data_IF_527929858439
#
_entry.id   IF_527929858439
#
_cell.length_a   1.000
_cell.length_b   1.000
_cell.length_c   1.000
_cell.angle_alpha   90.00
_cell.angle_beta   90.00
_cell.angle_gamma   90.00
#
_symmetry.space_group_name_H-M   'P 1'
#
loop_
_entity.id
_entity.type
_entity.pdbx_description
1 polymer ?
#
# COMPACT_ATOMS: atom_id res chain seq x y z
N UNK A 1 11.42 14.26 16.89
CA UNK A 1 11.14 13.79 15.29
C UNK A 1 9.38 13.80 15.51
N UNK A 2 9.54 14.53 14.06
CA UNK A 2 7.53 15.24 14.30
C UNK A 2 6.36 13.97 14.43
N UNK A 3 5.65 14.18 15.25
CA UNK A 3 4.57 13.61 15.37
C UNK A 3 3.95 13.94 14.16
N UNK A 4 3.47 13.06 13.50
CA UNK A 4 2.44 13.68 11.95
C UNK A 4 1.05 13.90 12.77
N UNK A 5 0.69 15.01 12.69
CA UNK A 5 -0.43 15.49 13.23
C UNK A 5 -1.74 14.64 12.98
N UNK A 6 -2.84 14.05 13.27
CA UNK A 6 -3.51 14.14 12.68
C UNK A 6 -4.73 14.91 12.31
N UNK A 7 -5.65 14.11 11.54
CA UNK A 7 -6.62 14.91 10.48
C UNK A 7 -6.99 16.46 10.96
N UNK A 8 -6.81 16.93 9.74
CA UNK A 8 -6.95 18.78 9.48
C UNK A 8 -5.93 19.43 10.17
N UNK A 9 -5.13 19.93 8.96
CA UNK A 9 -5.40 21.60 9.09
C UNK A 9 -5.62 21.70 7.40
N UNK A 10 -6.82 21.62 6.86
CA UNK A 10 -6.72 22.62 5.32
C UNK A 10 -5.82 23.74 5.40
N UNK A 11 -4.87 23.16 5.06
CA UNK A 11 -3.71 24.73 4.66
C UNK A 11 -4.27 26.13 4.05
N UNK A 12 -4.62 26.98 5.38
CA UNK A 12 -5.19 28.11 5.41
C UNK A 12 -4.09 28.84 4.54
N UNK A 13 -4.35 29.06 3.37
CA UNK A 13 -3.50 29.83 2.51
C UNK A 13 -3.65 31.22 2.89
N UNK A 14 -2.50 32.40 2.70
CA UNK A 14 -2.60 33.70 2.96
C UNK A 14 -2.93 34.16 1.30
N UNK A 15 -3.59 35.47 1.86
CA UNK A 15 -4.29 36.01 0.73
C UNK A 15 -3.26 35.87 -0.79
N UNK A 16 -1.91 36.54 -0.25
CA UNK A 16 -0.56 36.47 -0.90
C UNK A 16 -0.56 35.05 -1.62
N UNK A 17 -0.97 33.82 -1.03
CA UNK A 17 -0.34 32.86 -1.81
C UNK A 17 -1.68 32.29 -2.87
N UNK A 18 -2.99 32.80 -2.37
CA UNK A 18 -3.88 32.58 -2.73
C UNK A 18 -4.11 33.11 -4.45
N UNK A 19 -4.14 34.48 -4.34
CA UNK A 19 -3.05 35.14 -5.63
C UNK A 19 -2.22 34.95 -6.24
N UNK A 20 -1.06 34.31 -5.79
CA UNK A 20 -0.15 33.91 -7.05
C UNK A 20 -0.61 32.56 -7.13
N UNK A 21 -1.27 31.39 -6.71
CA UNK A 21 -1.42 30.71 -7.22
C UNK A 21 -2.65 30.96 -8.29
N UNK A 22 -3.83 32.36 -8.10
CA UNK A 22 -4.67 31.82 -9.32
C UNK A 22 -3.93 32.85 -10.51
N UNK A 23 -2.69 33.34 -10.34
CA UNK A 23 -1.59 33.90 -11.69
C UNK A 23 -1.57 32.68 -12.25
N UNK A 24 -0.54 31.89 -11.34
CA UNK A 24 -0.26 30.42 -11.62
C UNK A 24 -1.54 29.24 -12.40
N UNK A 25 -3.12 29.43 -11.89
CA UNK A 25 -3.85 28.56 -12.41
C UNK A 25 -4.54 29.29 -13.42
N UNK A 26 -4.26 30.91 -14.28
CA UNK A 26 -4.49 30.90 -15.41
C UNK A 26 -4.37 30.01 -16.66
N UNK A 27 -4.47 28.34 -16.10
CA UNK A 27 -4.10 27.86 -17.27
C UNK A 27 -5.52 27.31 -18.27
N UNK A 28 -5.34 27.26 -19.37
CA UNK A 28 -6.13 26.98 -20.33
C UNK A 28 -7.32 25.52 -20.19
N UNK A 29 -6.97 24.70 -19.23
CA UNK A 29 -7.68 23.76 -18.63
C UNK A 29 -7.41 23.62 -17.63
N UNK A 30 -8.09 22.77 -16.55
CA UNK A 30 -8.03 21.75 -15.66
C UNK A 30 -6.51 20.98 -15.22
N UNK A 31 -5.54 21.84 -14.51
CA UNK A 31 -3.92 21.05 -14.65
C UNK A 31 -3.85 21.07 -12.60
N UNK A 32 -3.37 19.79 -12.69
CA UNK A 32 -2.81 19.38 -11.05
C UNK A 32 -1.60 19.88 -11.14
N UNK A 33 -1.54 20.76 -9.55
CA UNK A 33 -0.29 20.56 -9.52
C UNK A 33 0.69 19.50 -9.22
N UNK A 34 1.85 19.15 -9.87
CA UNK A 34 2.66 17.90 -8.94
C UNK A 34 4.22 18.64 -8.66
N UNK A 35 4.83 19.61 -9.27
CA UNK A 35 5.98 20.38 -8.69
C UNK A 35 6.13 20.46 -6.88
N UNK A 36 7.09 19.36 -6.90
CA UNK A 36 7.34 19.11 -5.75
C UNK A 36 7.87 20.48 -4.96
N UNK A 37 9.03 21.50 -5.75
CA UNK A 37 9.78 22.34 -5.04
C UNK A 37 7.98 22.92 -4.95
N UNK A 38 7.35 23.65 -5.64
CA UNK A 38 6.25 24.33 -5.13
C UNK A 38 5.47 23.68 -4.02
N UNK A 39 5.09 22.41 -4.29
CA UNK A 39 4.10 22.07 -3.13
C UNK A 39 5.35 22.05 -1.39
N UNK A 40 5.93 21.76 -1.80
CA UNK A 40 7.34 22.39 -0.57
C UNK A 40 6.88 23.29 0.22
N UNK A 41 6.97 24.79 -0.66
CA UNK A 41 7.21 26.04 -0.36
C UNK A 41 5.58 26.26 -0.09
N UNK A 42 4.71 25.91 -0.68
CA UNK A 42 2.99 26.21 -0.12
C UNK A 42 2.97 25.27 1.28
N UNK A 43 3.27 24.40 1.58
CA UNK A 43 4.05 23.69 3.01
C UNK A 43 4.30 24.61 4.10
N UNK A 44 5.17 25.38 3.47
CA UNK A 44 5.82 26.47 4.41
C UNK A 44 5.12 27.56 4.74
N UNK A 45 4.24 27.89 3.97
CA UNK A 45 3.71 29.64 3.52
C UNK A 45 4.49 30.28 2.70
N UNK A 46 5.69 30.00 2.04
CA UNK A 46 6.33 30.64 1.15
C UNK A 46 6.22 31.08 0.16
N UNK A 47 4.90 31.41 -0.33
CA UNK A 47 4.56 31.68 -1.83
C UNK A 47 5.19 32.53 -2.24
N UNK A 48 5.66 34.05 -1.70
CA UNK A 48 6.12 35.52 -2.31
C UNK A 48 7.74 34.81 -2.81
N UNK A 49 8.56 33.99 -2.33
CA UNK A 49 9.76 33.50 -2.32
C UNK A 49 10.53 32.81 -3.14
N UNK A 50 8.84 31.96 -3.99
CA UNK A 50 9.69 31.37 -5.28
C UNK A 50 9.56 31.64 -6.59
N UNK A 51 11.12 31.59 -6.76
CA UNK A 51 12.01 32.13 -8.00
C UNK A 51 11.28 30.93 -9.15
N UNK A 52 10.87 31.62 -9.40
CA UNK A 52 10.17 30.44 -10.79
C UNK A 52 11.26 30.66 -12.23
N UNK A 53 12.31 30.19 -11.94
CA UNK A 53 13.91 30.11 -12.76
C UNK A 53 13.26 29.08 -13.07
N UNK A 54 12.93 27.64 -13.23
CA UNK A 54 12.01 26.61 -13.49
C UNK A 54 10.36 26.78 -14.19
N UNK A 55 10.57 25.65 -15.25
CA UNK A 55 9.30 25.95 -15.46
C UNK A 55 8.46 24.76 -14.41
N UNK A 56 7.54 24.93 -14.15
CA UNK A 56 6.35 24.48 -13.51
C UNK A 56 5.85 23.28 -13.43
N UNK A 57 5.91 22.01 -13.05
CA UNK A 57 5.41 20.97 -13.74
C UNK A 57 3.85 20.94 -13.09
N UNK A 58 3.13 20.43 -13.92
CA UNK A 58 1.98 20.16 -13.96
C UNK A 58 1.21 18.78 -14.49
N UNK A 59 0.06 17.86 -14.21
CA UNK A 59 -0.33 17.25 -14.51
C UNK A 59 -2.04 17.53 -15.17
N UNK A 60 -1.61 17.23 -16.56
CA UNK A 60 -2.87 17.81 -17.57
C UNK A 60 -3.90 16.05 -17.74
N UNK A 61 -5.29 16.40 -18.05
CA UNK A 61 -5.76 14.81 -18.20
C UNK A 61 -5.35 14.76 -19.82
N UNK A 62 -5.50 13.82 -20.35
CA UNK A 62 -4.76 13.46 -21.77
C UNK A 62 -6.15 13.46 -22.73
N UNK A 63 -7.19 13.75 -22.09
CA UNK A 63 -8.64 14.40 -23.13
C UNK A 63 -8.22 15.46 -23.35
N UNK A 64 -7.70 16.55 -22.65
CA UNK A 64 -6.95 17.62 -22.87
C UNK A 64 -5.55 17.86 -24.25
N UNK A 65 -4.93 16.43 -24.54
CA UNK A 65 -4.02 17.14 -25.01
C UNK A 65 -3.88 17.83 -26.45
N UNK A 66 -5.46 18.05 -26.91
CA UNK A 66 -5.42 18.85 -28.11
C UNK A 66 -4.79 20.21 -28.00
N UNK A 67 -5.29 20.58 -26.22
CA UNK A 67 -4.48 22.08 -26.10
C UNK A 67 -3.16 22.08 -26.19
N UNK A 68 -2.05 21.08 -26.21
CA UNK A 68 -0.52 21.25 -26.15
C UNK A 68 -0.34 22.56 -26.81
N UNK A 69 -0.65 23.10 -27.94
CA UNK A 69 -0.06 24.70 -28.30
C UNK A 69 -0.21 26.03 -27.72
N UNK A 70 -1.47 25.53 -26.41
CA UNK A 70 -1.91 26.78 -25.73
C UNK A 70 -0.98 27.33 -24.65
N UNK A 71 -0.36 26.06 -24.45
CA UNK A 71 0.39 26.03 -22.74
C UNK A 71 1.63 27.03 -22.48
N UNK A 72 1.52 27.69 -21.57
CA UNK A 72 2.84 28.54 -21.62
C UNK A 72 4.00 27.88 -21.03
N UNK A 73 5.14 28.79 -21.67
CA UNK A 73 6.65 27.81 -21.54
C UNK A 73 6.94 27.50 -20.18
N UNK A 74 6.22 28.79 -19.19
CA UNK A 74 6.82 28.65 -17.68
C UNK A 74 5.79 27.15 -17.19
N UNK A 75 5.26 25.94 -17.93
CA UNK A 75 4.75 25.14 -17.76
C UNK A 75 5.82 23.88 -18.18
N UNK A 76 5.75 23.06 -17.26
CA UNK A 76 6.54 21.50 -17.69
C UNK A 76 5.32 20.39 -17.91
N UNK A 77 4.39 20.01 -18.78
CA UNK A 77 3.18 19.32 -18.68
C UNK A 77 3.80 18.12 -18.90
N UNK A 78 3.21 17.13 -17.81
CA UNK A 78 2.75 15.41 -17.76
C UNK A 78 1.51 15.12 -17.99
N UNK A 79 1.21 14.48 -19.43
CA UNK A 79 0.09 14.13 -19.13
C UNK A 79 -0.53 12.72 -18.67
N UNK A 80 -1.89 12.41 -18.28
CA UNK A 80 -2.53 11.58 -17.28
C UNK A 80 -3.77 11.15 -18.01
N UNK A 81 -4.10 9.36 -17.92
CA UNK A 81 -4.99 8.92 -18.17
C UNK A 81 -5.75 8.98 -16.51
N UNK A 82 -7.24 9.14 -16.75
CA UNK A 82 -8.01 8.77 -15.98
C UNK A 82 -9.13 8.37 -15.83
N UNK A 83 -9.37 6.99 -15.80
CA UNK A 83 -9.96 5.89 -16.29
C UNK A 83 -10.79 5.28 -15.04
N UNK A 84 -12.29 5.50 -15.31
CA UNK A 84 -13.34 4.83 -14.31
C UNK A 84 -12.90 3.78 -13.51
N UNK A 85 -12.53 2.52 -14.26
CA UNK A 85 -12.40 1.30 -13.85
C UNK A 85 -11.19 0.95 -12.90
N UNK A 86 -10.20 2.41 -12.89
CA UNK A 86 -8.73 1.89 -11.62
C UNK A 86 -8.94 3.40 -10.86
N UNK A 87 -8.65 3.24 -9.61
CA UNK A 87 -8.52 3.89 -8.03
C UNK A 87 -7.64 5.11 -8.40
N UNK A 88 -6.78 5.24 -9.72
CA UNK A 88 -4.96 5.52 -9.80
C UNK A 88 -5.28 6.67 -11.10
N UNK A 89 -5.00 7.93 -11.11
CA UNK A 89 -4.23 8.61 -12.32
C UNK A 89 -2.61 7.89 -12.83
N UNK A 90 -2.66 7.66 -14.12
CA UNK A 90 -1.57 7.03 -14.82
C UNK A 90 -1.24 7.37 -16.33
N UNK A 91 0.38 8.26 -15.53
CA UNK A 91 1.00 9.46 -16.13
C UNK A 91 1.70 8.53 -17.21
N UNK A 92 1.67 8.51 -18.58
CA UNK A 92 2.58 7.43 -19.64
C UNK A 92 3.45 8.30 -20.13
N UNK A 93 4.49 8.83 -19.25
CA UNK A 93 5.84 9.28 -19.48
C UNK A 93 7.25 8.16 -19.74
N UNK A 94 8.07 8.42 -19.99
CA UNK A 94 9.19 7.78 -20.11
C UNK A 94 9.81 7.19 -18.73
N UNK A 95 9.19 7.40 -17.56
CA UNK A 95 9.05 6.45 -16.32
C UNK A 95 7.78 6.54 -16.45
N UNK A 96 6.52 5.48 -16.29
CA UNK A 96 5.58 5.58 -16.20
C UNK A 96 5.34 5.93 -14.86
N UNK A 97 4.08 6.34 -14.66
CA UNK A 97 3.61 6.80 -13.23
C UNK A 97 2.08 6.97 -12.84
N UNK A 98 2.04 5.77 -11.66
CA UNK A 98 0.86 5.66 -11.13
C UNK A 98 0.39 6.31 -9.48
N UNK A 99 -0.60 7.18 -9.34
CA UNK A 99 -0.76 8.02 -8.18
C UNK A 99 -2.11 7.72 -7.91
N UNK A 100 -2.48 7.74 -6.62
CA UNK A 100 -4.45 7.79 -6.29
C UNK A 100 -5.12 8.94 -6.81
N UNK A 101 -6.30 8.61 -7.12
CA UNK A 101 -7.01 9.87 -7.91
C UNK A 101 -7.99 10.73 -7.06
N UNK A 102 -7.98 9.61 -5.73
CA UNK A 102 -8.86 9.57 -4.49
C UNK A 102 -7.99 10.99 -3.60
N UNK A 103 -7.64 11.94 -3.48
CA UNK A 103 -6.49 12.97 -2.63
C UNK A 103 -7.62 14.22 -2.52
N UNK A 104 -7.44 15.09 -1.56
CA UNK A 104 -7.77 16.10 -0.89
C UNK A 104 -7.07 17.12 -1.91
N UNK A 105 -7.94 18.25 -2.77
CA UNK A 105 -7.28 19.10 -3.52
C UNK A 105 -8.01 20.55 -2.90
N UNK A 106 -7.72 21.66 -3.33
CA UNK A 106 -8.40 22.96 -3.45
C UNK A 106 -8.19 23.51 -5.07
N UNK A 107 -9.66 23.72 -5.16
CA UNK A 107 -9.45 24.39 -7.12
C UNK A 107 -9.36 25.54 -6.61
N UNK A 108 -7.99 26.21 -7.35
CA UNK A 108 -7.81 27.82 -7.74
C UNK A 108 -7.62 28.29 -9.12
N UNK A 109 -9.07 28.52 -9.94
CA UNK A 109 -8.91 29.01 -11.64
C UNK A 109 -8.89 26.90 -11.74
N UNK A 110 -8.31 26.97 -12.86
CA UNK A 110 -8.06 25.89 -13.36
C UNK A 110 -6.90 25.24 -12.30
N UNK A 111 -6.14 25.42 -11.63
CA UNK A 111 -5.29 24.82 -10.82
C UNK A 111 -5.74 23.65 -9.88
N UNK A 112 -5.60 22.27 -9.56
CA UNK A 112 -5.85 21.49 -8.71
C UNK A 112 -4.90 21.54 -7.51
N UNK A 113 -4.83 22.22 -6.56
CA UNK A 113 -3.38 22.16 -5.45
C UNK A 113 -4.02 21.26 -4.55
N UNK A 114 -3.22 20.06 -4.39
CA UNK A 114 -3.24 19.19 -3.10
C UNK A 114 -3.30 19.67 -1.64
N UNK A 115 -4.12 19.86 -0.90
CA UNK A 115 -4.05 20.25 0.50
C UNK A 115 -3.52 19.48 1.39
N UNK A 116 -3.36 18.06 1.28
CA UNK A 116 -2.66 17.53 2.54
C UNK A 116 -1.00 17.29 1.88
N UNK A 117 -0.14 17.74 1.45
CA UNK A 117 0.56 18.26 0.87
C UNK A 117 1.89 17.07 0.87
N UNK A 118 2.28 17.24 2.32
CA UNK A 118 3.01 15.92 2.79
C UNK A 118 2.43 14.67 1.81
N UNK A 119 1.14 14.30 2.45
CA UNK A 119 1.15 13.12 2.36
C UNK A 119 0.97 12.49 0.31
N UNK A 120 0.96 13.79 -0.58
CA UNK A 120 0.66 13.76 -1.50
C UNK A 120 2.07 13.72 -2.05
N UNK A 121 3.29 14.31 -1.31
CA UNK A 121 4.54 14.36 -1.56
C UNK A 121 4.93 12.81 -1.50
N UNK A 122 4.51 12.22 -0.67
CA UNK A 122 4.77 10.66 -0.18
C UNK A 122 4.51 10.05 -1.67
N UNK A 123 3.10 10.08 -1.75
CA UNK A 123 2.36 9.36 -2.79
C UNK A 123 3.16 9.68 -4.40
N UNK A 124 3.29 11.08 -4.60
CA UNK A 124 4.24 11.38 -6.09
C UNK A 124 5.86 10.59 -5.44
N UNK A 125 6.03 10.29 -4.61
CA UNK A 125 8.01 10.01 -4.62
C UNK A 125 7.45 8.23 -4.70
N UNK A 126 6.57 8.05 -4.31
CA UNK A 126 6.56 6.31 -4.55
C UNK A 126 5.63 6.35 -6.36
N UNK A 127 5.59 6.95 -7.02
CA UNK A 127 4.53 6.58 -8.03
C UNK A 127 4.75 6.35 -8.75
N UNK A 128 6.39 5.98 -8.96
CA UNK A 128 6.75 4.97 -10.09
C UNK A 128 6.89 3.45 -9.98
N UNK A 129 5.88 3.54 -11.60
CA UNK A 129 4.80 1.96 -11.72
C UNK A 129 5.80 0.89 -11.96
N UNK A 130 5.63 0.14 -11.50
CA UNK A 130 6.19 -1.20 -11.47
C UNK A 130 5.12 -2.26 -11.72
N UNK A 131 5.51 -3.26 -13.05
CA UNK A 131 4.44 -4.46 -13.42
C UNK A 131 4.40 -5.45 -12.83
N UNK A 132 3.76 -6.15 -12.70
CA UNK A 132 3.68 -7.59 -12.34
C UNK A 132 4.07 -8.56 -13.46
N UNK A 133 4.25 -9.35 -13.42
CA UNK A 133 5.11 -10.47 -14.50
C UNK A 133 4.11 -11.43 -15.50
N UNK A 134 2.57 -11.24 -14.84
CA UNK A 134 1.42 -11.67 -15.57
C UNK A 134 1.64 -13.05 -16.10
N UNK A 135 2.04 -13.96 -15.37
CA UNK A 135 2.57 -15.20 -15.38
C UNK A 135 1.57 -16.40 -15.55
N UNK A 136 1.37 -17.31 -16.50
CA UNK A 136 0.00 -18.19 -16.06
C UNK A 136 0.83 -19.34 -15.28
N UNK A 137 0.23 -19.70 -13.85
CA UNK A 137 0.47 -20.64 -13.08
C UNK A 137 -0.22 -21.97 -13.06
N UNK A 138 0.67 -22.57 -13.34
CA UNK A 138 0.55 -24.04 -13.26
C UNK A 138 -0.18 -24.97 -12.54
N UNK A 139 -1.22 -25.12 -12.06
CA UNK A 139 -1.93 -25.93 -10.66
C UNK A 139 -2.27 -26.87 -10.22
N UNK A 140 -1.41 -27.43 -11.46
CA UNK A 140 -2.54 -28.74 -11.48
C UNK A 140 -1.53 -29.65 -10.74
N UNK A 141 -1.69 -30.48 -10.08
CA UNK A 141 -1.13 -31.94 -9.53
C UNK A 141 -0.73 -32.71 -10.49
N UNK A 142 0.55 -32.68 -11.29
CA UNK A 142 0.34 -33.75 -12.79
C UNK A 142 -0.35 -34.87 -12.49
N UNK A 143 -0.16 -35.52 -11.14
CA UNK A 143 -1.41 -37.07 -10.74
C UNK A 143 -2.26 -36.97 -10.89
N UNK A 144 -3.35 -35.55 -10.63
CA UNK A 144 -4.53 -35.57 -10.82
C UNK A 144 -5.22 -35.14 -12.03
N UNK A 145 -4.25 -34.85 -12.82
CA UNK A 145 -4.65 -34.30 -14.58
C UNK A 145 -5.56 -35.21 -14.88
N UNK A 146 -5.89 -36.58 -14.20
CA UNK A 146 -6.63 -37.10 -15.06
C UNK A 146 -7.89 -37.82 -14.15
N UNK A 147 -8.09 -37.10 -12.91
CA UNK A 147 -9.16 -37.23 -11.80
C UNK A 147 -9.65 -35.57 -11.46
N UNK A 148 -10.27 -35.07 -12.46
CA UNK A 148 -10.26 -33.58 -12.18
C UNK A 148 -11.80 -33.64 -11.09
N UNK A 149 -12.33 -34.47 -10.71
CA UNK A 149 -13.43 -34.10 -10.24
C UNK A 149 -12.78 -34.20 -8.32
N UNK A 150 -11.79 -35.18 -8.00
CA UNK A 150 -11.11 -35.25 -6.89
C UNK A 150 -10.12 -34.05 -6.85
N UNK A 151 -9.69 -33.67 -7.92
CA UNK A 151 -8.62 -32.40 -7.71
C UNK A 151 -9.46 -31.33 -7.32
N UNK A 152 -11.02 -31.39 -7.15
CA UNK A 152 -11.91 -30.36 -6.97
C UNK A 152 -12.79 -30.54 -5.42
N UNK A 153 -12.27 -31.63 -4.92
CA UNK A 153 -12.45 -31.95 -3.96
C UNK A 153 -12.01 -31.90 -2.54
N UNK A 154 -10.26 -31.71 -3.03
CA UNK A 154 -8.98 -31.73 -2.16
C UNK A 154 -8.64 -30.17 -2.40
N UNK A 155 -8.68 -28.99 -3.54
CA UNK A 155 -8.51 -27.96 -3.45
C UNK A 155 -9.41 -27.29 -3.06
N UNK A 156 -10.52 -27.93 -1.65
CA UNK A 156 -11.24 -27.86 -0.99
C UNK A 156 -11.49 -26.07 -0.29
N UNK A 157 -10.35 -25.20 -0.43
CA UNK A 157 -10.22 -23.65 0.12
C UNK A 157 -11.06 -23.11 -0.46
N UNK A 158 -11.71 -22.26 0.51
CA UNK A 158 -12.84 -21.32 -0.31
C UNK A 158 -11.78 -20.27 -0.98
N UNK A 159 -11.76 -20.10 -2.35
CA UNK A 159 -11.03 -19.23 -3.51
C UNK A 159 -11.38 -18.11 -2.75
N UNK A 160 -10.60 -17.58 -2.66
CA UNK A 160 -10.27 -15.68 -2.32
C UNK A 160 -11.21 -15.49 -3.61
N UNK A 161 -12.62 -14.48 -3.87
CA UNK A 161 -13.09 -13.89 -4.78
C UNK A 161 -12.29 -12.75 -5.11
N UNK A 162 -11.08 -13.10 -5.78
CA UNK A 162 -9.77 -12.12 -6.03
C UNK A 162 -10.21 -10.65 -6.53
N UNK A 163 -11.12 -10.41 -7.14
CA UNK A 163 -11.74 -8.79 -7.57
C UNK A 163 -12.32 -8.21 -6.63
N UNK A 164 -13.45 -8.81 -5.68
CA UNK A 164 -14.02 -8.66 -4.45
C UNK A 164 -13.11 -8.28 -3.20
N UNK A 165 -11.82 -9.23 -2.98
CA UNK A 165 -11.24 -9.81 -1.74
C UNK A 165 -9.81 -8.24 -2.19
N UNK A 166 -9.93 -8.09 -3.55
CA UNK A 166 -8.96 -6.85 -3.60
C UNK A 166 -9.57 -5.29 -3.63
N UNK A 167 -11.12 -5.33 -3.75
CA UNK A 167 -11.67 -4.15 -3.46
C UNK A 167 -11.94 -3.95 -1.50
N UNK A 168 -11.88 -5.22 -1.31
CA UNK A 168 -11.86 -4.74 0.48
C UNK A 168 -10.40 -4.39 0.81
N UNK A 169 -9.35 -4.89 0.03
CA UNK A 169 -7.96 -4.46 0.13
C UNK A 169 -7.67 -3.13 0.07
N UNK A 170 -8.12 -2.72 -1.34
CA UNK A 170 -8.54 -1.46 -1.70
C UNK A 170 -9.27 -0.21 -0.93
N UNK A 171 -10.09 -0.40 -0.04
CA UNK A 171 -10.76 0.03 0.71
C UNK A 171 -9.99 -0.02 2.37
N UNK A 172 -9.37 -0.86 2.82
CA UNK A 172 -8.57 -0.89 3.88
C UNK A 172 -7.49 0.14 3.53
N UNK A 173 -6.70 0.15 2.66
CA UNK A 173 -6.13 0.97 2.20
C UNK A 173 -6.12 2.71 1.81
N UNK A 174 -7.50 3.15 1.34
CA UNK A 174 -7.84 4.11 1.44
C UNK A 174 -8.13 4.46 3.09
N UNK A 175 -8.72 3.81 3.86
CA UNK A 175 -8.63 4.38 5.50
C UNK A 175 -7.70 4.72 6.02
N UNK A 176 -6.52 3.62 5.65
CA UNK A 176 -4.70 3.92 6.06
C UNK A 176 -4.26 4.83 5.63
N UNK A 177 -4.83 5.29 4.56
CA UNK A 177 -4.40 6.55 4.11
C UNK A 177 -4.75 8.12 4.68
N UNK A 178 -6.47 7.63 5.43
CA UNK A 178 -6.68 9.09 5.42
C UNK A 178 -6.14 9.08 7.11
N UNK A 179 -5.65 8.43 7.48
CA UNK A 179 -4.39 8.38 9.12
C UNK A 179 -3.14 8.62 8.03
N UNK A 180 -2.70 8.80 7.45
CA UNK A 180 -0.92 9.40 6.75
C UNK A 180 -0.49 8.00 6.95
N UNK A 181 -1.23 6.62 7.08
CA UNK A 181 -0.16 5.33 6.71
C UNK A 181 -0.22 5.20 5.32
N UNK A 182 0.56 4.90 4.75
CA UNK A 182 0.67 4.42 3.18
C UNK A 182 0.85 2.35 3.37
N UNK A 183 0.22 1.46 3.15
CA UNK A 183 0.73 0.31 3.40
C UNK A 183 1.24 -0.29 1.90
N UNK A 184 1.65 -1.28 2.23
CA UNK A 184 2.74 -1.90 1.01
C UNK A 184 1.92 -3.73 0.87
N UNK A 185 2.19 -4.08 -0.39
CA UNK A 185 1.52 -5.64 -0.54
C UNK A 185 2.69 -6.22 0.39
N UNK A 186 2.70 -7.60 1.08
CA UNK A 186 3.01 -8.58 1.58
C UNK A 186 3.07 -9.90 1.63
N UNK A 187 3.92 -10.88 2.28
CA UNK A 187 3.57 -12.15 1.96
C UNK A 187 3.08 -12.93 0.44
N UNK A 188 1.99 -13.81 0.63
CA UNK A 188 1.15 -14.51 -0.66
C UNK A 188 0.37 -13.31 -1.45
N UNK A 189 -0.15 -12.22 -0.50
CA UNK A 189 -0.55 -10.87 -1.66
C UNK A 189 0.49 -10.92 -2.60
N UNK A 190 1.38 -10.07 -1.46
CA UNK A 190 2.71 -9.94 -2.86
C UNK A 190 3.60 -10.40 -3.66
N UNK A 191 3.52 -11.75 -3.33
CA UNK A 191 3.85 -12.97 -4.19
C UNK A 191 2.67 -12.83 -5.38
N UNK A 192 1.55 -13.01 -4.96
CA UNK A 192 0.42 -13.39 -6.16
C UNK A 192 0.16 -11.94 -7.19
N UNK A 193 0.14 -10.95 -6.23
CA UNK A 193 0.78 -9.34 -7.28
C UNK A 193 1.38 -9.80 -8.25
N UNK A 194 3.06 -9.97 -8.07
CA UNK A 194 4.23 -10.28 -9.06
C UNK A 194 4.12 -11.08 -9.35
N UNK A 195 3.65 -12.34 -9.34
CA UNK A 195 3.79 -13.10 -10.32
C UNK A 195 2.77 -13.48 -11.36
N UNK A 196 1.01 -13.24 -10.54
CA UNK A 196 0.17 -13.43 -11.49
C UNK A 196 -0.86 -12.49 -11.72
N UNK A 197 -0.63 -10.64 -11.33
CA UNK A 197 -1.25 -9.82 -11.06
C UNK A 197 -2.96 -9.98 -10.13
N UNK A 198 -3.18 -10.74 -9.39
CA UNK A 198 -3.89 -10.91 -8.97
C UNK A 198 -3.57 -11.44 -7.09
N UNK A 199 -4.66 -11.56 -6.52
CA UNK A 199 -4.04 -12.84 -5.30
C UNK A 199 -3.77 -13.93 -5.53
N UNK A 200 -3.50 -15.12 -5.01
CA UNK A 200 -3.07 -16.62 -5.45
C UNK A 200 -4.33 -16.81 -4.64
N UNK A 201 -4.86 -17.60 -5.97
CA UNK A 201 -6.50 -18.46 -5.58
C UNK A 201 -6.82 -19.26 -4.39
N UNK A 202 -5.93 -19.75 -3.69
CA UNK A 202 -5.88 -20.94 -2.87
C UNK A 202 -5.21 -20.54 -1.26
N UNK A 203 -4.97 -18.94 -1.59
CA UNK A 203 -4.69 -18.48 -0.31
C UNK A 203 -6.28 -18.11 0.45
N UNK A 204 -6.11 -18.34 1.54
CA UNK A 204 -7.26 -17.75 3.02
C UNK A 204 -6.93 -16.78 3.22
N UNK A 205 -6.40 -15.50 2.97
CA UNK A 205 -6.14 -14.29 3.52
C UNK A 205 -5.02 -13.35 2.57
N UNK A 206 -5.23 -12.22 2.88
CA UNK A 206 -4.23 -11.04 1.70
C UNK A 206 -3.11 -10.56 3.57
N UNK A 207 -2.05 -10.30 3.24
CA UNK A 207 -1.46 -9.47 3.75
C UNK A 207 -0.52 -8.04 2.95
N UNK A 208 -0.88 -7.51 4.02
CA UNK A 208 -0.43 -6.20 3.88
C UNK A 208 0.89 -5.28 5.22
N UNK A 209 1.84 -4.75 4.65
CA UNK A 209 2.51 -4.23 6.20
C UNK A 209 2.70 -2.76 6.04
N UNK A 210 2.75 -2.63 7.31
CA UNK A 210 2.56 -0.78 7.24
C UNK A 210 4.34 -0.55 8.15
N UNK A 211 4.93 0.82 7.89
CA UNK A 211 6.61 0.80 9.06
C UNK A 211 5.74 1.09 9.88
N UNK A 212 6.81 0.74 10.99
CA UNK A 212 6.52 0.43 12.83
C UNK A 212 6.65 1.64 13.09
N UNK A 213 6.84 2.85 12.73
CA UNK A 213 7.50 4.20 12.17
C UNK A 213 6.09 4.56 12.12
N UNK A 214 5.55 4.43 11.15
CA UNK A 214 4.45 5.18 10.72
C UNK A 214 2.91 4.22 11.67
N UNK A 215 3.20 3.78 12.84
CA UNK A 215 2.06 3.10 13.56
C UNK A 215 1.36 4.61 14.09
N UNK A 216 0.31 4.47 13.84
CA UNK A 216 -0.63 5.07 14.29
C UNK A 216 -1.80 4.47 15.68
N UNK A 217 -1.76 5.12 16.68
CA UNK A 217 -3.10 4.31 17.63
C UNK A 217 -4.58 4.72 17.33
N UNK A 218 -4.53 6.30 16.98
CA UNK A 218 -5.99 6.92 16.34
C UNK A 218 -6.34 5.66 15.07
N UNK A 219 -5.41 5.25 14.58
CA UNK A 219 -6.15 4.28 13.45
C UNK A 219 -6.81 2.88 13.99
N UNK A 220 -5.50 2.45 14.68
CA UNK A 220 -6.18 1.79 15.66
C UNK A 220 -7.93 1.65 16.50
N UNK A 221 -7.71 2.44 17.36
CA UNK A 221 -8.96 3.05 17.74
C UNK A 221 -10.12 2.95 16.70
N UNK A 222 -9.79 3.55 15.74
CA UNK A 222 -10.63 3.89 14.70
C UNK A 222 -11.17 1.97 14.04
N UNK A 223 -10.60 1.25 13.84
CA UNK A 223 -10.81 -0.56 13.49
C UNK A 223 -11.87 -0.47 14.48
N UNK A 224 -12.06 -0.42 15.70
CA UNK A 224 -12.74 -0.82 16.67
C UNK A 224 -14.39 0.28 16.67
N UNK A 225 -14.13 1.49 15.73
CA UNK A 225 -15.30 2.08 15.58
C UNK A 225 -16.32 1.85 15.28
N UNK A 226 -17.43 2.23 14.94
CA UNK A 226 -18.63 1.74 13.70
C UNK A 226 -18.59 2.55 12.40
N UNK A 227 -17.48 3.27 12.34
CA UNK A 227 -16.89 4.34 10.91
C UNK A 227 -16.20 3.36 10.12
N UNK A 228 -15.23 2.09 10.62
CA UNK A 228 -14.07 1.36 9.87
C UNK A 228 -15.56 0.65 9.39
N UNK A 229 -15.28 0.38 8.21
CA UNK A 229 -15.81 -0.92 7.19
C UNK A 229 -15.36 -2.28 7.73
N UNK A 230 -14.08 -2.49 8.30
CA UNK A 230 -13.71 -3.35 9.36
C UNK A 230 -14.13 -3.85 10.51
N UNK A 231 -13.58 -5.24 10.73
CA UNK A 231 -13.55 -5.71 12.06
C UNK A 231 -12.21 -5.88 12.67
N UNK A 232 -11.54 -5.71 13.62
CA UNK A 232 -10.38 -5.99 14.30
C UNK A 232 -10.85 -8.01 14.51
N UNK A 233 -10.63 -8.90 13.65
CA UNK A 233 -10.61 -10.57 14.33
C UNK A 233 -9.87 -11.08 15.38
N UNK A 234 -8.59 -10.51 14.76
CA UNK A 234 -7.09 -11.07 15.89
C UNK A 234 -6.25 -9.95 15.74
N UNK A 235 -5.55 -9.92 17.40
CA UNK A 235 -4.20 -9.50 17.47
C UNK A 235 -3.42 -10.68 17.71
N UNK A 236 -1.98 -10.13 17.24
CA UNK A 236 -0.69 -11.06 18.00
C UNK A 236 0.39 -10.01 17.60
N UNK A 237 1.33 -9.71 19.23
CA UNK A 237 2.68 -9.20 19.20
C UNK A 237 1.78 -8.04 20.09
N UNK A 238 2.99 -7.48 20.36
CA UNK A 238 3.00 -5.92 20.95
C UNK A 238 3.75 -5.23 20.11
N UNK A 239 3.24 -3.68 19.92
CA UNK A 239 2.97 -2.67 18.89
C UNK A 239 4.86 -2.65 18.82
N UNK A 240 5.80 -2.77 19.63
CA UNK A 240 7.28 -2.85 19.89
C UNK A 240 8.37 -4.57 18.98
N UNK A 241 7.12 -5.41 19.39
CA UNK A 241 7.81 -6.45 18.98
C UNK A 241 6.60 -7.29 18.31
N UNK A 242 7.05 -7.76 17.08
CA UNK A 242 6.21 -8.68 16.84
C UNK A 242 4.41 -8.20 16.24
N UNK A 243 4.26 -7.06 16.00
CA UNK A 243 2.79 -6.97 15.72
C UNK A 243 2.23 -7.17 14.73
N UNK A 244 0.97 -7.93 14.27
CA UNK A 244 0.23 -8.16 13.26
C UNK A 244 -1.39 -7.93 13.50
N UNK A 245 -2.09 -7.46 13.06
CA UNK A 245 -3.76 -7.36 13.00
C UNK A 245 -4.00 -7.62 11.75
N UNK A 246 -4.96 -8.88 11.89
CA UNK A 246 -6.01 -9.62 11.24
C UNK A 246 -7.54 -8.40 11.20
N UNK A 247 -7.98 -7.91 10.21
CA UNK A 247 -9.28 -7.80 10.24
C UNK A 247 -9.94 -8.41 9.25
N UNK A 248 -11.46 -7.92 9.63
CA UNK A 248 -12.75 -8.22 8.22
C UNK A 248 -13.44 -7.94 7.62
N UNK A 249 -13.78 -7.59 6.51
CA UNK A 249 -15.12 -6.71 5.85
C UNK A 249 -15.93 -6.52 6.81
N UNK A 250 -16.97 -5.65 6.74
CA UNK A 250 -18.14 -5.86 7.37
C UNK A 250 -18.90 -6.25 7.02
N UNK A 251 -18.78 -6.17 5.32
CA UNK A 251 -20.03 -6.42 4.28
C UNK A 251 -19.32 -7.24 3.09
N UNK A 252 -19.19 -8.40 2.35
CA UNK A 252 -19.22 -8.83 1.24
C UNK A 252 -18.27 -9.74 2.05
N UNK A 253 -17.58 -10.57 1.03
CA UNK A 253 -16.99 -11.92 1.28
C UNK A 253 -15.94 -11.53 2.27
N UNK A 254 -15.71 -12.68 3.59
CA UNK A 254 -15.39 -12.00 4.84
C UNK A 254 -13.72 -12.46 4.37
N UNK A 255 -13.09 -12.22 3.40
CA UNK A 255 -11.84 -12.70 3.75
C UNK A 255 -10.56 -11.45 4.53
N UNK A 256 -10.08 -12.75 5.31
CA UNK A 256 -9.19 -12.26 6.06
C UNK A 256 -7.70 -11.36 5.54
N UNK A 257 -7.63 -10.12 6.14
CA UNK A 257 -6.44 -9.53 5.85
C UNK A 257 -6.18 -9.08 7.16
N UNK A 258 -4.22 -9.33 6.71
CA UNK A 258 -3.29 -9.37 8.30
C UNK A 258 -2.80 -8.06 7.59
N UNK A 259 -2.20 -7.20 8.46
CA UNK A 259 -1.83 -5.79 8.74
C UNK A 259 -0.31 -6.34 9.70
N UNK A 260 0.57 -6.23 9.25
CA UNK A 260 2.11 -6.44 9.70
C UNK A 260 3.07 -5.04 9.94
N UNK A 261 3.40 -4.85 11.57
CA UNK A 261 4.28 -4.15 11.32
C UNK A 261 5.73 -4.33 10.80
N UNK A 262 5.92 -3.45 9.61
CA UNK A 262 7.22 -3.28 9.38
C UNK A 262 8.57 -3.22 10.17
N UNK A 263 9.65 -3.49 10.57
CA UNK A 263 10.46 -2.44 11.94
C UNK A 263 11.49 -2.63 11.28
N UNK A 264 12.28 -1.48 11.52
CA UNK A 264 13.77 -1.87 11.10
C UNK A 264 14.79 -2.46 11.84
N UNK A 265 15.54 -3.08 11.38
CA UNK A 265 17.06 -3.51 11.81
C UNK A 265 18.25 -3.51 11.75
N UNK A 266 19.35 -3.35 12.48
CA UNK A 266 20.69 -3.43 11.67
C UNK A 266 21.10 -4.70 12.43
N UNK A 267 22.06 -4.83 11.21
CA UNK A 267 23.33 -6.61 11.55
C UNK A 267 24.37 -5.10 12.20
N UNK A 268 24.88 -6.07 13.28
CA UNK A 268 25.74 -5.33 14.01
C UNK A 268 26.89 -5.24 13.39
N UNK A 269 27.08 -6.45 12.58
CA UNK A 269 28.52 -7.02 12.55
C UNK A 269 28.82 -6.55 11.35
N UNK A 270 27.87 -6.52 10.41
CA UNK A 270 28.11 -5.75 8.48
C UNK A 270 27.98 -4.44 8.71
N UNK A 271 27.21 -3.83 10.19
CA UNK A 271 26.71 -2.42 9.71
C UNK A 271 25.38 -2.28 8.84
N UNK A 272 24.97 -3.02 8.39
CA UNK A 272 23.82 -3.06 6.92
C UNK A 272 22.65 -2.86 7.82
N UNK A 273 21.81 -2.04 7.10
CA UNK A 273 20.19 -2.03 7.45
C UNK A 273 19.23 -3.03 7.08
N UNK A 274 18.11 -3.83 7.60
CA UNK A 274 17.22 -4.57 7.18
C UNK A 274 15.84 -4.23 7.22
N UNK A 275 14.70 -4.97 6.93
CA UNK A 275 13.57 -4.60 7.47
C UNK A 275 13.27 -5.80 8.16
N UNK A 276 12.40 -6.33 8.98
CA UNK A 276 11.25 -6.90 9.69
C UNK A 276 10.06 -7.01 9.64
N UNK A 277 9.59 -7.73 9.85
CA UNK A 277 7.93 -8.39 10.29
C UNK A 277 8.21 -9.66 11.25
N UNK A 278 7.46 -9.45 12.79
CA UNK A 278 7.16 -10.86 13.37
C UNK A 278 6.19 -11.74 12.63
N UNK A 279 6.50 -12.76 13.62
CA UNK A 279 5.15 -13.89 13.18
C UNK A 279 5.03 -14.73 14.93
N UNK A 280 4.37 -14.65 15.34
CA UNK A 280 3.89 -15.45 16.99
C UNK A 280 2.95 -16.54 16.80
N UNK A 281 3.81 -17.32 16.62
CA UNK A 281 3.32 -19.05 17.30
C UNK A 281 2.24 -18.93 18.43
N UNK A 282 1.05 -20.04 18.76
CA UNK A 282 0.23 -20.03 19.82
C UNK A 282 0.79 -20.62 21.09
N UNK A 283 1.92 -21.15 21.15
CA UNK A 283 2.98 -20.94 22.29
C UNK A 283 3.72 -19.89 23.08
N UNK A 284 3.63 -18.78 22.28
CA UNK A 284 4.08 -17.51 22.26
C UNK A 284 5.88 -17.56 21.49
N UNK A 285 6.22 -18.63 20.57
CA UNK A 285 7.38 -18.61 20.39
C UNK A 285 7.43 -17.47 19.37
N UNK A 286 8.39 -16.94 18.92
CA UNK A 286 8.46 -15.65 17.93
C UNK A 286 9.23 -16.03 17.07
N UNK A 287 9.15 -15.63 16.01
CA UNK A 287 9.95 -15.23 14.24
C UNK A 287 10.32 -13.91 13.59
N UNK A 288 11.10 -13.70 12.96
CA UNK A 288 11.29 -12.26 11.65
C UNK A 288 11.64 -13.28 10.86
N UNK A 289 10.50 -12.53 9.94
CA UNK A 289 11.14 -12.53 8.44
C UNK A 289 11.64 -11.37 7.94
N UNK A 290 12.41 -11.84 7.69
CA UNK A 290 13.79 -10.78 7.49
C UNK A 290 13.91 -10.57 5.91
N UNK A 291 13.66 -8.71 5.66
CA UNK A 291 13.86 -7.99 4.66
C UNK A 291 15.09 -7.60 3.71
N UNK A 292 14.96 -7.52 2.51
CA UNK A 292 15.93 -6.17 2.44
C UNK A 292 15.33 -4.87 2.66
N UNK A 293 16.33 -4.12 2.48
CA UNK A 293 15.43 -2.42 2.86
C UNK A 293 14.87 -2.05 1.61
N UNK A 294 13.64 -1.73 2.15
CA UNK A 294 12.31 -1.52 1.15
C UNK A 294 12.35 -0.07 0.05
N UNK A 295 13.72 0.14 0.02
CA UNK A 295 14.03 1.47 -0.19
C UNK A 295 14.92 1.48 -1.88
N UNK A 296 14.02 1.89 -3.07
CA UNK A 296 13.02 2.45 -3.12
C UNK A 296 11.92 1.93 -3.32
N UNK A 297 10.38 2.73 -3.01
CA UNK A 297 9.26 2.21 -3.23
C UNK A 297 8.63 2.55 -4.75
N UNK A 298 7.73 1.59 -5.20
CA UNK A 298 7.20 1.47 -6.25
C UNK A 298 5.30 1.44 -6.15
N UNK A 299 5.12 1.98 -7.05
CA UNK A 299 3.77 1.47 -7.50
C UNK A 299 3.38 0.62 -7.91
N UNK A 300 2.06 0.41 -7.88
CA UNK A 300 1.48 -1.18 -8.58
C UNK A 300 -0.05 -1.35 -8.63
N UNK A 301 -0.25 -2.00 -10.00
CA UNK A 301 -1.39 -2.05 -9.88
C UNK A 301 -1.93 -3.80 -9.71
N UNK A 302 -3.11 -3.59 -8.78
CA UNK A 302 -3.31 -4.89 -8.60
C UNK A 302 -5.22 -5.13 -8.85
N UNK A 303 -5.54 -5.19 -10.12
CA UNK A 303 -6.58 -5.70 -10.66
C UNK A 303 -7.24 -4.01 -10.51
N UNK A 304 -6.65 -3.09 -10.98
CA UNK A 304 -7.57 -1.78 -11.33
C UNK A 304 -7.04 -0.68 -9.53
N UNK A 305 -6.23 -1.18 -9.02
CA UNK A 305 -6.24 -0.73 -7.41
C UNK A 305 -4.64 -0.60 -7.27
N UNK A 306 -4.40 0.56 -7.03
CA UNK A 306 -3.19 1.06 -6.89
C UNK A 306 -2.49 0.57 -5.43
N UNK A 307 -1.83 -0.70 -5.14
CA UNK A 307 -0.89 0.11 -4.28
C UNK A 307 0.52 -0.15 -3.79
N UNK A 308 1.81 -0.21 -3.00
CA UNK A 308 2.63 -0.03 -2.91
C UNK A 308 3.60 -1.49 -2.92
N UNK A 309 4.14 -1.30 -3.35
CA UNK A 309 5.65 -2.72 -3.28
C UNK A 309 7.13 -1.88 -3.16
N UNK A 310 8.25 -2.92 -2.93
CA UNK A 310 9.85 -2.74 -3.54
C UNK A 310 9.65 -2.61 -4.82
N UNK A 311 10.51 -1.57 -4.98
CA UNK A 311 10.70 -1.17 -6.44
C UNK A 311 12.10 -2.80 -7.46
N UNK A 312 12.11 -3.34 -6.12
CA UNK A 312 12.75 -4.76 -6.34
C UNK A 312 12.09 -5.97 -6.11
N UNK A 313 10.89 -6.11 -6.83
CA UNK A 313 10.27 -7.40 -5.91
C UNK A 313 10.42 -8.13 -6.53
N UNK A 314 11.13 -8.96 -7.19
CA UNK A 314 12.27 -10.19 -7.35
C UNK A 314 13.13 -10.54 -6.24
N UNK A 315 13.90 -10.01 -5.63
CA UNK A 315 15.20 -9.71 -4.75
C UNK A 315 13.68 -9.84 -3.31
N UNK A 316 13.07 -9.67 -3.36
CA UNK A 316 12.47 -9.62 -2.11
C UNK A 316 11.72 -11.44 -2.19
N UNK A 317 11.04 -11.33 -3.37
CA UNK A 317 10.26 -12.65 -3.79
C UNK A 317 11.20 -13.91 -3.68
N UNK A 318 12.74 -13.78 -4.28
CA UNK A 318 13.48 -14.63 -4.07
C UNK A 318 14.04 -15.39 -3.24
N UNK A 319 14.22 -13.99 -2.17
CA UNK A 319 14.22 -14.41 -0.77
C UNK A 319 13.46 -14.96 0.49
N UNK A 320 11.87 -14.86 0.07
CA UNK A 320 11.67 -15.17 0.98
C UNK A 320 11.07 -16.40 0.42
N UNK A 321 10.98 -16.67 -0.85
CA UNK A 321 10.10 -18.01 -1.32
C UNK A 321 11.53 -18.80 -2.10
N UNK A 322 12.42 -18.46 -2.20
CA UNK A 322 13.75 -18.95 -3.63
C UNK A 322 13.36 -18.98 -4.29
N UNK A 323 14.63 -19.80 -5.45
CA UNK A 323 14.45 -19.60 -6.64
C UNK A 323 13.31 -20.39 -7.39
N UNK A 324 12.22 -21.19 -6.81
CA UNK A 324 11.58 -21.55 -7.53
C UNK A 324 10.20 -21.04 -7.21
N UNK A 325 10.11 -19.65 -6.65
CA UNK A 325 8.89 -18.79 -6.24
C UNK A 325 7.54 -18.83 -7.17
N UNK A 326 7.98 -19.12 -8.66
CA UNK A 326 6.86 -19.19 -9.67
C UNK A 326 6.92 -20.67 -9.89
N UNK A 327 6.75 -22.00 -9.28
CA UNK A 327 6.33 -22.70 -8.61
C UNK A 327 4.77 -22.98 -8.17
N UNK A 328 4.08 -23.07 -8.62
CA UNK A 328 2.98 -23.27 -7.69
C UNK A 328 2.82 -24.32 -6.43
N UNK A 329 2.84 -23.88 -5.40
CA UNK A 329 2.55 -24.42 -4.23
C UNK A 329 1.71 -24.66 -3.26
N UNK A 330 0.81 -25.48 -2.83
CA UNK A 330 -0.82 -25.43 -2.26
C UNK A 330 -0.71 -24.70 -0.75
N UNK A 331 -1.47 -23.76 -0.86
CA UNK A 331 -1.23 -22.92 0.78
C UNK A 331 -1.42 -23.70 1.71
N UNK A 332 -2.21 -24.67 1.78
CA UNK A 332 -2.73 -25.64 2.72
C UNK A 332 -1.25 -26.62 3.26
N UNK A 333 0.17 -26.81 2.58
CA UNK A 333 1.03 -26.79 2.73
C UNK A 333 2.17 -26.22 3.14
N UNK A 334 1.98 -25.15 3.33
CA UNK A 334 2.45 -23.93 3.35
C UNK A 334 2.69 -23.27 4.96
N UNK A 335 4.05 -24.06 5.33
CA UNK A 335 4.62 -24.05 6.65
C UNK A 335 5.26 -22.76 7.38
N UNK A 336 4.50 -21.02 7.35
CA UNK A 336 5.01 -19.96 7.61
C UNK A 336 6.09 -20.01 8.23
N UNK A 337 6.53 -20.49 9.99
CA UNK A 337 7.33 -20.27 10.62
C UNK A 337 8.70 -21.34 9.62
N UNK A 338 8.78 -21.96 8.39
CA UNK A 338 9.65 -22.55 7.92
C UNK A 338 9.92 -21.93 6.52
N UNK A 339 9.60 -20.56 6.49
CA UNK A 339 10.16 -20.01 5.11
C UNK A 339 11.74 -19.23 5.25
N UNK A 340 11.98 -19.57 4.28
CA UNK A 340 13.97 -18.98 4.26
C UNK A 340 14.19 -18.41 4.50
N UNK A 341 13.44 -16.72 4.89
CA UNK A 341 13.96 -15.72 5.09
C UNK A 341 13.42 -15.72 6.68
N UNK A 342 12.77 -16.25 7.61
CA UNK A 342 11.93 -16.74 8.69
C UNK A 342 13.89 -16.95 10.07
N UNK A 343 13.69 -16.26 10.95
CA UNK A 343 14.47 -16.87 11.71
C UNK A 343 13.78 -16.51 13.44
N UNK A 344 14.00 -17.93 14.14
CA UNK A 344 13.45 -17.56 15.87
C UNK A 344 14.07 -16.20 16.15
N UNK A 345 13.05 -15.38 17.24
CA UNK A 345 13.61 -14.22 17.81
C UNK A 345 12.94 -14.44 19.36
N UNK A 346 13.23 -15.43 20.16
CA UNK A 346 13.02 -15.82 21.65
C UNK A 346 11.22 -16.00 21.79
N UNK A 347 10.89 -16.15 22.81
CA UNK A 347 9.46 -16.18 22.92
C UNK A 347 8.54 -15.41 24.15
N UNK A 348 7.59 -15.14 24.13
CA UNK A 348 6.75 -14.30 24.90
C UNK A 348 6.26 -15.19 26.13
N UNK A 349 6.20 -14.59 27.20
CA UNK A 349 5.85 -15.24 28.57
C UNK A 349 4.49 -15.58 28.39
N UNK A 350 4.52 -16.74 29.40
CA UNK A 350 2.40 -17.48 29.58
C UNK A 350 1.83 -15.76 29.62
N UNK A 351 2.12 -14.95 30.49
CA UNK A 351 1.67 -14.12 31.45
C UNK A 351 1.53 -12.94 29.84
N UNK A 352 2.87 -12.76 29.35
CA UNK A 352 2.54 -11.92 27.80
C UNK A 352 1.39 -12.76 27.01
N UNK A 353 1.18 -13.73 26.99
CA UNK A 353 0.27 -14.30 26.12
C UNK A 353 -1.27 -13.87 26.20
N UNK A 354 -0.77 -14.17 27.72
CA UNK A 354 -2.41 -14.36 28.12
C UNK A 354 -3.24 -12.62 28.03
N UNK A 355 -2.49 -11.79 28.37
CA UNK A 355 -2.44 -10.59 28.47
C UNK A 355 -2.85 -9.46 27.78
N UNK A 356 -2.13 -9.80 26.90
CA UNK A 356 -1.12 -8.70 25.50
C UNK A 356 -1.45 -9.54 24.07
N UNK A 357 -0.20 -10.23 24.16
CA UNK A 357 -0.30 -10.78 22.77
C UNK A 357 -1.36 -11.17 21.71
N UNK A 358 -1.82 -12.30 22.23
CA UNK A 358 -2.85 -12.73 21.48
C UNK A 358 -4.09 -13.10 21.95
N UNK A 359 -5.31 -11.74 21.14
CA UNK A 359 -6.20 -11.69 21.26
C UNK A 359 -6.73 -11.95 19.70
N UNK A 360 -8.03 -12.93 20.69
CA UNK A 360 -9.30 -13.26 19.55
C UNK A 360 -10.52 -12.49 19.46
N UNK A 361 -10.76 -12.07 18.57
CA UNK A 361 -12.23 -11.12 18.91
C UNK A 361 -13.61 -11.84 18.28
N UNK A 362 -14.25 -12.33 19.30
CA UNK A 362 -15.67 -13.30 18.59
C UNK A 362 -16.80 -12.03 18.37
N UNK A 363 -17.23 -12.14 16.71
CA UNK A 363 -18.19 -11.86 16.48
C UNK A 363 -19.28 -12.75 16.80
N UNK A 364 -20.63 -11.71 17.20
CA UNK A 364 -22.04 -12.60 17.49
C UNK A 364 -22.51 -12.74 16.01
N UNK A 365 -23.20 -13.57 15.14
CA UNK A 365 -23.36 -13.21 13.86
C UNK A 365 -24.81 -12.84 14.66
N UNK A 366 -25.69 -11.66 14.34
CA UNK A 366 -26.93 -11.54 14.14
C UNK A 366 -27.36 -11.95 13.06
N UNK A 367 -28.02 -13.66 13.31
CA UNK A 367 -29.03 -13.92 12.23
C UNK A 367 -30.28 -13.36 12.15
#
# INVERSE_FOLDING_TARGET
MNSIKSCSPSTRLSDSCRTWLLELGQTPVPALLIDRHILRQLEYGRCDQVELNISVKIGVDDVFQWKSHSWDQKFEVMYYSNDTHNDFLDFQNEQRRIIPKNFPYLRIGNLLVPTVIPVFLELWHRSNYIPCRNMTIKRDSPKLKNFPFLQKLILKDPRIPAVESVRHLANLRDQLLRFGIIPFLNGGTFLGWFRECSVIPHTTDMDIAIFSENWNPEFFEFLWSRESDFKVKRQLGMVNDSYEITVLPRVGFPTPIDIFLLYEGRNETTGTNYRWVGGTAIDGKKYKYIYPPYDPYCAADLLGHIFWVTCTPEEKVLQEYGPNWYVDQNSLKYVWNAARNVVENGQFTEEQMRDEVYNEYRFKQFT
#
